data_IF_186358025947
#
_entry.id   IF_186358025947
#
_cell.length_a   1.000
_cell.length_b   1.000
_cell.length_c   1.000
_cell.angle_alpha   90.00
_cell.angle_beta   90.00
_cell.angle_gamma   90.00
#
_symmetry.space_group_name_H-M   'P 1'
#
loop_
_entity.id
_entity.type
_entity.pdbx_description
1 polymer ?
#
# COMPACT_ATOMS: atom_id res chain seq x y z
N UNK A 1 14.95 -1.69 22.36
CA UNK A 1 13.79 -1.72 21.08
C UNK A 1 13.74 -1.75 20.20
N UNK A 2 13.04 -2.43 19.33
CA UNK A 2 13.08 -2.26 18.00
C UNK A 2 12.22 -1.05 17.65
N UNK A 3 12.69 -0.23 17.10
CA UNK A 3 12.16 1.21 16.52
C UNK A 3 10.74 0.64 15.39
N UNK A 4 9.84 0.88 16.11
CA UNK A 4 8.33 -0.06 15.02
C UNK A 4 8.25 1.69 15.23
N UNK A 5 7.95 2.16 13.74
CA UNK A 5 6.91 3.25 13.75
C UNK A 5 6.05 2.89 12.30
N UNK A 6 4.82 2.92 12.75
CA UNK A 6 3.90 2.72 11.81
C UNK A 6 3.68 3.17 9.94
N UNK A 7 4.70 4.01 9.81
CA UNK A 7 4.84 4.18 8.56
C UNK A 7 5.55 3.50 7.63
N UNK A 8 7.18 2.57 8.60
CA UNK A 8 7.78 2.40 8.01
C UNK A 8 7.25 0.98 7.20
N UNK A 9 7.85 0.12 6.01
CA UNK A 9 7.40 -0.91 5.56
C UNK A 9 7.62 -2.19 6.48
N UNK A 10 6.85 -3.03 6.72
CA UNK A 10 7.40 -4.78 7.30
C UNK A 10 7.00 -5.35 6.77
N UNK A 11 7.63 -6.38 6.37
CA UNK A 11 7.37 -7.49 5.70
C UNK A 11 8.08 -8.52 5.50
N UNK A 12 7.29 -9.92 5.25
CA UNK A 12 8.64 -11.14 5.09
C UNK A 12 9.21 -11.07 3.85
N UNK A 13 10.25 -12.06 3.22
CA UNK A 13 10.43 -12.29 2.21
C UNK A 13 10.31 -13.73 2.12
N UNK A 14 10.20 -14.60 1.05
CA UNK A 14 10.37 -16.42 0.86
C UNK A 14 9.05 -17.02 1.92
N UNK A 15 9.94 -17.34 2.93
CA UNK A 15 9.41 -18.34 3.79
C UNK A 15 8.89 -17.92 4.86
N UNK A 16 9.42 -16.62 5.26
CA UNK A 16 8.74 -15.54 6.08
C UNK A 16 7.64 -14.94 5.71
N UNK A 17 7.02 -14.93 4.74
CA UNK A 17 5.66 -13.87 4.30
C UNK A 17 5.76 -13.26 2.43
N UNK A 18 5.23 -12.86 2.40
CA UNK A 18 5.03 -11.85 0.88
C UNK A 18 3.79 -11.34 1.79
N UNK A 19 4.81 -9.75 0.49
CA UNK A 19 3.82 -8.13 1.04
C UNK A 19 4.39 -7.46 2.19
N UNK A 20 3.72 -6.32 2.73
CA UNK A 20 4.74 -5.41 2.99
C UNK A 20 3.10 -5.05 3.73
N UNK A 21 3.39 -4.81 5.54
CA UNK A 21 2.36 -3.78 6.37
C UNK A 21 2.92 -2.13 6.69
N UNK A 22 2.30 -1.93 7.18
CA UNK A 22 2.32 0.04 7.18
C UNK A 22 1.57 0.49 6.80
N UNK A 23 0.74 1.52 6.86
CA UNK A 23 -0.33 2.70 6.83
C UNK A 23 -0.80 2.57 5.15
N UNK A 24 0.46 2.95 4.47
CA UNK A 24 0.85 3.03 3.27
C UNK A 24 0.72 1.57 2.27
N UNK A 25 1.34 0.62 2.85
CA UNK A 25 1.56 -1.12 1.87
C UNK A 25 -0.19 -1.33 1.88
N UNK A 26 -0.59 -1.60 3.58
CA UNK A 26 -1.97 -2.04 3.90
C UNK A 26 -2.65 -1.46 2.86
N UNK A 27 -2.93 -0.28 2.80
CA UNK A 27 -4.19 0.78 1.90
C UNK A 27 -3.89 0.20 0.60
N UNK A 28 -2.53 -0.05 -0.29
CA UNK A 28 -2.23 -0.64 -1.45
C UNK A 28 -2.94 -1.91 -1.54
N UNK A 29 -2.44 -2.74 -0.16
CA UNK A 29 -2.97 -4.41 -0.42
C UNK A 29 -4.57 -4.90 -0.35
N UNK A 30 -4.77 -3.84 0.80
CA UNK A 30 -6.72 -3.54 0.66
C UNK A 30 -7.41 -3.52 -0.04
N UNK A 31 -7.11 -2.69 -0.77
CA UNK A 31 -7.94 -1.69 -1.77
C UNK A 31 -7.31 -1.94 -3.90
N UNK A 32 -8.73 -1.75 -4.16
CA UNK A 32 -8.57 -2.23 -5.70
C UNK A 32 -8.41 -0.79 -6.73
N UNK A 33 -7.14 -0.67 -7.72
CA UNK A 33 -7.00 1.05 -8.12
C UNK A 33 -8.03 0.81 -9.27
N UNK A 34 -8.83 2.14 -8.84
CA UNK A 34 -9.97 1.85 -10.21
C UNK A 34 -9.63 3.12 -10.67
N UNK A 35 -9.75 2.82 -11.95
CA UNK A 35 -8.96 3.94 -13.44
C UNK A 35 -10.36 4.57 -13.21
N UNK A 36 -10.45 5.84 -13.69
CA UNK A 36 -11.39 7.28 -14.15
C UNK A 36 -11.01 7.84 -15.04
N UNK A 37 -11.79 7.88 -15.90
CA UNK A 37 -11.45 8.80 -17.34
C UNK A 37 -12.67 9.56 -17.05
N UNK A 38 -12.03 10.79 -17.70
CA UNK A 38 -12.93 12.01 -17.39
C UNK A 38 -12.99 12.70 -18.82
N UNK A 39 -14.06 12.59 -19.79
CA UNK A 39 -14.14 13.37 -21.14
C UNK A 39 -15.16 14.59 -21.22
N UNK A 40 -14.58 15.76 -21.81
CA UNK A 40 -15.55 16.76 -22.17
C UNK A 40 -15.35 17.75 -20.45
N UNK A 41 -14.25 17.79 -20.04
CA UNK A 41 -14.03 19.02 -19.12
C UNK A 41 -14.12 20.34 -19.47
N UNK A 42 -14.75 21.02 -19.90
CA UNK A 42 -14.83 22.61 -20.14
C UNK A 42 -13.42 22.82 -19.13
N UNK A 43 -12.39 23.57 -20.49
CA UNK A 43 -10.88 24.46 -19.66
C UNK A 43 -12.08 25.82 -18.93
#
# INVERSE_FOLDING_TARGET
SAFRADQMPYGGSKESGFGREGLRYAMEEMTEPRIMVISHVPL
#
